data_IF_013127929510
#
_entry.id   IF_013127929510
#
_cell.length_a   1.000
_cell.length_b   1.000
_cell.length_c   1.000
_cell.angle_alpha   90.00
_cell.angle_beta   90.00
_cell.angle_gamma   90.00
#
_symmetry.space_group_name_H-M   'P 1'
#
loop_
_entity.id
_entity.type
_entity.pdbx_description
1 polymer ?
#
# COMPACT_ATOMS: atom_id res chain seq x y z
N UNK A 1 7.27 11.54 0.70
CA UNK A 1 6.33 10.76 0.88
C UNK A 1 5.39 11.12 1.59
N UNK A 2 4.20 10.95 1.76
CA UNK A 2 3.25 11.40 2.91
C UNK A 2 2.96 9.89 3.82
N UNK A 3 2.72 10.20 4.85
CA UNK A 3 2.57 9.43 5.76
C UNK A 3 0.91 9.55 6.28
N UNK A 4 -0.14 8.90 6.67
CA UNK A 4 -1.32 9.42 7.48
C UNK A 4 -1.61 8.51 8.86
N UNK A 5 -0.80 9.07 9.98
CA UNK A 5 -0.39 8.67 11.38
C UNK A 5 -1.83 9.27 12.11
N UNK A 6 -2.18 8.77 12.94
CA UNK A 6 -1.29 6.93 13.76
C UNK A 6 -1.62 5.98 12.87
N UNK A 7 0.26 4.94 12.78
CA UNK A 7 0.00 3.86 11.92
C UNK A 7 0.80 3.28 12.73
N UNK A 8 1.25 1.82 11.93
CA UNK A 8 1.82 0.56 12.54
C UNK A 8 3.01 0.87 12.36
N UNK A 9 4.13 0.62 13.78
CA UNK A 9 5.21 1.36 14.06
C UNK A 9 6.27 1.09 12.08
N UNK A 10 6.51 0.25 12.09
CA UNK A 10 7.32 -0.08 10.90
C UNK A 10 7.16 0.78 10.12
N UNK A 11 6.03 1.02 9.68
CA UNK A 11 5.64 2.04 8.44
C UNK A 11 6.04 3.45 8.95
N UNK A 12 6.79 3.61 10.14
CA UNK A 12 7.43 5.24 10.06
C UNK A 12 8.73 5.08 10.41
N UNK A 13 9.29 3.77 10.48
CA UNK A 13 11.01 3.35 10.65
C UNK A 13 11.00 2.99 9.45
N UNK A 14 10.75 2.24 8.29
CA UNK A 14 11.53 1.72 7.27
C UNK A 14 11.25 3.05 6.67
N UNK A 15 11.14 4.20 6.08
CA UNK A 15 11.32 5.06 5.59
C UNK A 15 12.34 6.45 6.12
N UNK A 16 12.71 5.82 7.55
CA UNK A 16 13.88 6.57 8.04
C UNK A 16 15.12 5.35 7.93
N UNK A 17 15.04 4.10 7.34
CA UNK A 17 16.32 3.53 7.25
C UNK A 17 17.39 4.19 6.30
N UNK A 18 18.61 4.12 6.50
CA UNK A 18 19.29 5.12 5.94
C UNK A 18 19.69 4.99 4.47
N UNK A 19 18.92 3.23 3.67
CA UNK A 19 19.23 3.05 2.73
C UNK A 19 17.82 3.72 1.81
N UNK A 20 16.96 4.39 2.10
CA UNK A 20 15.95 4.96 1.80
C UNK A 20 16.11 6.58 1.37
N UNK A 21 16.20 7.01 2.20
CA UNK A 21 16.48 8.57 2.20
C UNK A 21 15.49 9.33 1.52
N UNK A 22 13.78 8.72 2.56
CA UNK A 22 12.74 9.97 2.64
C UNK A 22 12.67 11.08 2.85
N UNK A 23 11.87 11.97 2.20
CA UNK A 23 11.35 13.24 2.92
C UNK A 23 9.71 13.00 3.50
N UNK A 24 9.53 12.51 4.88
CA UNK A 24 8.67 12.09 4.93
C UNK A 24 7.49 13.75 5.46
N UNK A 25 6.24 13.42 5.07
CA UNK A 25 5.13 14.23 5.30
C UNK A 25 4.03 13.31 6.24
N UNK A 26 3.86 13.58 7.67
CA UNK A 26 2.92 13.18 8.02
C UNK A 26 1.88 14.18 7.80
N UNK A 27 0.49 13.35 7.75
CA UNK A 27 -1.06 13.62 8.11
C UNK A 27 -1.59 13.02 9.28
N UNK A 28 -1.87 13.95 10.08
CA UNK A 28 -2.11 13.54 11.32
C UNK A 28 -4.03 13.28 11.57
N UNK A 29 -4.14 12.18 12.02
CA UNK A 29 -5.71 12.06 12.64
C UNK A 29 -6.02 13.07 13.70
N UNK A 30 -6.35 14.39 13.95
CA UNK A 30 -6.23 15.17 14.93
C UNK A 30 -7.62 16.09 14.59
N UNK A 31 -8.48 15.60 13.76
CA UNK A 31 -9.64 16.65 13.94
C UNK A 31 -10.19 16.17 15.62
N UNK A 32 -10.97 17.45 15.47
CA UNK A 32 -11.93 17.78 16.59
C UNK A 32 -13.31 17.97 16.16
N UNK A 33 -14.24 17.26 16.98
CA UNK A 33 -15.64 17.65 17.03
C UNK A 33 -16.10 19.22 17.71
N UNK A 34 -16.73 19.83 17.36
CA UNK A 34 -17.37 20.87 17.67
C UNK A 34 -17.30 21.24 18.95
N UNK A 35 -17.92 19.83 20.10
CA UNK A 35 -18.04 19.92 21.52
C UNK A 35 -16.96 19.24 21.75
N UNK A 36 -15.89 19.25 20.95
CA UNK A 36 -14.51 18.96 21.46
C UNK A 36 -13.36 17.47 21.82
N UNK A 37 -14.53 16.73 20.84
CA UNK A 37 -13.86 15.31 21.19
C UNK A 37 -13.15 15.10 20.22
N UNK A 38 -12.23 13.52 20.04
CA UNK A 38 -11.00 13.90 19.14
C UNK A 38 -11.53 12.59 18.43
N UNK A 39 -11.53 12.98 17.06
CA UNK A 39 -12.78 11.68 15.97
C UNK A 39 -10.98 10.70 14.86
N UNK A 40 -10.61 11.01 15.57
CA UNK A 40 -9.37 10.18 14.79
C UNK A 40 -9.46 10.38 13.43
N UNK A 41 -10.01 11.84 12.79
CA UNK A 41 -10.23 12.01 10.87
C UNK A 41 -9.12 12.86 11.19
N UNK A 42 -9.25 13.28 10.25
CA UNK A 42 -8.35 14.25 9.09
C UNK A 42 -8.89 15.49 8.42
N UNK A 43 -8.19 16.88 8.62
CA UNK A 43 -8.63 17.93 8.62
C UNK A 43 -8.43 17.92 7.11
N UNK A 44 -9.04 18.94 6.42
CA UNK A 44 -9.12 19.20 5.10
C UNK A 44 -7.75 19.64 4.49
N UNK A 45 -7.18 20.72 5.35
CA UNK A 45 -6.04 21.40 5.48
C UNK A 45 -4.34 20.51 5.05
N UNK A 46 -4.76 19.21 6.08
CA UNK A 46 -3.83 17.93 5.88
C UNK A 46 -3.70 17.34 4.75
N UNK A 47 -5.31 17.05 4.27
CA UNK A 47 -5.33 15.68 3.24
C UNK A 47 -4.69 16.79 1.87
N UNK A 48 -5.19 18.32 1.70
CA UNK A 48 -4.90 19.17 0.61
C UNK A 48 -2.85 19.08 0.82
N UNK A 49 -2.85 19.03 1.64
CA UNK A 49 -0.82 18.92 1.06
C UNK A 49 -0.91 17.47 0.13
N UNK A 50 -1.34 16.73 0.26
CA UNK A 50 -1.39 15.74 -1.07
C UNK A 50 -1.19 16.31 -2.15
N UNK A 51 -1.58 17.72 -2.67
CA UNK A 51 -1.86 18.59 -4.38
C UNK A 51 -0.17 18.53 -4.30
N UNK A 52 0.49 19.02 -3.79
CA UNK A 52 1.67 19.06 -4.07
C UNK A 52 2.41 17.90 -4.71
N UNK A 53 2.83 18.19 -6.07
CA UNK A 53 3.58 17.07 -7.26
C UNK A 53 4.57 16.79 -6.31
N UNK A 54 5.15 16.96 -5.56
CA UNK A 54 6.91 16.69 -4.84
C UNK A 54 6.74 14.99 -3.51
N UNK A 55 5.31 15.04 -3.60
CA UNK A 55 4.32 13.78 -2.29
C UNK A 55 4.48 12.69 -3.60
N UNK A 56 5.03 12.10 -3.63
CA UNK A 56 5.04 10.42 -4.33
C UNK A 56 3.97 9.55 -3.89
N UNK A 57 4.68 9.30 -2.91
CA UNK A 57 3.97 8.04 -2.79
C UNK A 57 2.87 8.86 -0.90
N UNK A 58 1.48 8.15 -0.89
CA UNK A 58 0.70 7.93 0.27
C UNK A 58 0.53 6.39 0.77
N UNK A 59 1.33 6.65 2.15
CA UNK A 59 0.68 5.40 3.15
C UNK A 59 -0.14 5.44 4.11
N UNK A 60 -1.06 4.52 3.35
CA UNK A 60 -2.30 4.65 4.70
C UNK A 60 -2.36 3.55 5.03
N UNK A 61 -2.90 3.39 6.25
CA UNK A 61 -3.48 1.69 6.93
C UNK A 61 -4.91 2.16 7.13
N UNK A 62 -5.97 1.91 6.55
CA UNK A 62 -7.02 1.59 6.80
C UNK A 62 -7.86 0.71 6.63
N UNK A 63 -9.17 -0.21 7.47
CA UNK A 63 -9.29 0.86 9.16
C UNK A 63 -7.56 0.97 9.35
N UNK A 64 -7.37 2.22 10.51
CA UNK A 64 -6.50 2.31 10.86
C UNK A 64 -5.98 1.93 12.40
N UNK A 65 -4.58 1.72 12.37
CA UNK A 65 -3.93 0.98 13.66
C UNK A 65 -3.08 1.85 14.28
N UNK A 66 -3.07 2.33 15.78
CA UNK A 66 -3.66 1.72 16.30
C UNK A 66 -5.09 2.33 16.73
N UNK A 67 -6.07 3.15 16.38
CA UNK A 67 -7.09 4.02 16.56
C UNK A 67 -8.62 3.22 16.10
N UNK A 68 -8.32 1.86 15.31
CA UNK A 68 -9.30 1.06 14.38
C UNK A 68 -10.37 2.25 14.04
N UNK A 69 -9.88 3.52 13.62
CA UNK A 69 -11.19 4.20 12.88
C UNK A 69 -11.30 3.82 10.92
N UNK A 70 -12.08 4.09 10.32
CA UNK A 70 -11.96 3.65 9.15
C UNK A 70 -12.00 5.72 8.84
N UNK A 71 -11.33 5.38 6.91
CA UNK A 71 -10.99 6.68 6.89
C UNK A 71 -12.78 7.54 6.16
N UNK A 72 -13.09 8.90 6.20
CA UNK A 72 -14.09 9.12 6.67
C UNK A 72 -14.84 8.96 4.89
N UNK A 73 -15.93 8.65 3.99
CA UNK A 73 -16.31 9.32 3.51
C UNK A 73 -15.89 10.05 2.26
N UNK A 74 -15.89 11.66 2.93
CA UNK A 74 -15.40 12.81 3.01
C UNK A 74 -14.03 13.25 2.36
N UNK A 75 -13.67 12.78 3.60
CA UNK A 75 -11.66 12.52 3.03
C UNK A 75 -11.46 11.28 2.25
N UNK A 76 -11.91 10.41 1.88
CA UNK A 76 -11.52 9.66 0.98
C UNK A 76 -12.16 10.34 -0.82
N UNK A 77 -13.39 11.00 -0.81
CA UNK A 77 -13.47 11.27 -1.99
C UNK A 77 -12.55 12.72 -1.80
N UNK A 78 -12.27 13.62 -1.27
CA UNK A 78 -11.08 14.51 -1.05
C UNK A 78 -9.97 14.06 -1.59
N UNK A 79 -9.54 12.73 -1.14
CA UNK A 79 -8.10 12.37 -1.89
C UNK A 79 -8.28 11.82 -3.26
N UNK A 80 -9.79 11.11 -3.27
CA UNK A 80 -9.76 11.26 -4.73
C UNK A 80 -10.08 12.38 -5.85
N UNK A 81 -10.13 13.57 -5.42
CA UNK A 81 -10.13 14.55 -6.31
C UNK A 81 -8.87 14.65 -6.53
N UNK A 82 -8.29 14.86 -5.31
CA UNK A 82 -6.79 15.30 -5.50
C UNK A 82 -6.18 14.62 -6.62
N UNK A 83 -6.35 13.25 -6.10
CA UNK A 83 -5.32 12.29 -7.27
C UNK A 83 -5.91 12.32 -8.65
N UNK A 84 -6.92 12.70 -9.34
CA UNK A 84 -7.53 13.03 -10.76
C UNK A 84 -7.40 14.57 -11.19
N UNK A 85 -7.18 14.85 -10.06
CA UNK A 85 -7.00 17.08 -10.87
C UNK A 85 -5.91 17.77 -10.47
N UNK A 86 -5.08 16.78 -9.10
CA UNK A 86 -3.79 17.95 -9.03
C UNK A 86 -2.42 17.31 -8.78
N UNK A 87 -2.84 15.65 -8.65
CA UNK A 87 -1.43 15.07 -8.55
C UNK A 87 -2.11 13.30 -9.36
N UNK A 88 -1.98 13.26 -10.09
CA UNK A 88 -2.25 12.34 -10.83
C UNK A 88 -1.33 11.10 -11.21
N UNK A 89 0.02 11.38 -10.34
CA UNK A 89 1.27 9.87 -10.29
C UNK A 89 1.50 10.07 -8.74
N UNK A 90 0.31 10.36 -8.10
CA UNK A 90 0.58 9.71 -6.55
C UNK A 90 0.24 8.22 -6.49
N UNK A 91 1.33 7.66 -6.24
CA UNK A 91 1.33 6.25 -5.84
C UNK A 91 0.76 6.60 -4.42
N UNK A 92 -0.52 5.41 -3.99
CA UNK A 92 -1.19 5.23 -2.89
C UNK A 92 -0.59 3.79 -2.66
N UNK A 93 -0.24 3.25 -1.55
CA UNK A 93 -0.02 2.09 -0.76
C UNK A 93 -0.67 2.13 0.54
N UNK A 94 -2.23 1.22 0.46
CA UNK A 94 -3.21 0.79 1.74
C UNK A 94 -2.66 -0.52 2.33
N UNK A 95 -2.62 -0.01 3.21
CA UNK A 95 -2.91 -1.51 4.33
C UNK A 95 -4.26 -1.51 4.55
N UNK A 96 -5.04 -2.63 3.42
CA UNK A 96 -6.24 -2.95 3.86
C UNK A 96 -6.91 -3.70 5.13
N UNK A 97 -5.82 -4.96 6.11
CA UNK A 97 -5.73 -5.70 6.87
C UNK A 97 -7.30 -6.08 7.22
N UNK A 98 -7.17 -4.78 7.77
CA UNK A 98 -8.60 -4.29 9.37
C UNK A 98 -9.75 -4.04 8.35
N UNK A 99 -9.96 -4.02 6.57
CA UNK A 99 -11.03 -3.89 6.42
C UNK A 99 -12.12 -4.80 6.28
N UNK A 100 -11.84 -5.81 6.46
CA UNK A 100 -12.60 -6.95 6.59
C UNK A 100 -13.51 -6.97 8.12
N UNK A 101 -13.20 -5.79 8.69
CA UNK A 101 -14.22 -6.06 10.29
C UNK A 101 -14.51 -4.87 10.11
N UNK A 102 -14.79 -4.46 8.90
CA UNK A 102 -15.66 -2.93 9.17
C UNK A 102 -16.79 -3.28 8.16
N UNK A 103 -17.66 -3.12 8.69
CA UNK A 103 -18.95 -3.35 7.55
C UNK A 103 -19.06 -1.98 6.59
N UNK A 104 -19.38 -2.35 5.25
CA UNK A 104 -19.66 -1.75 4.35
C UNK A 104 -17.92 -0.98 3.91
N UNK A 105 -17.00 -1.69 4.26
CA UNK A 105 -15.30 -1.09 4.09
C UNK A 105 -15.14 -0.86 2.42
N UNK A 106 -14.83 0.09 2.06
CA UNK A 106 -14.35 0.61 0.70
C UNK A 106 -13.10 1.08 0.57
N UNK A 107 -12.25 0.33 -0.14
CA UNK A 107 -10.95 0.26 -0.19
C UNK A 107 -10.76 1.51 -1.12
N UNK A 108 -9.80 2.89 -0.72
CA UNK A 108 -9.40 3.65 -1.98
C UNK A 108 -8.87 2.74 -2.93
N UNK A 109 -8.54 1.26 -3.18
CA UNK A 109 -7.99 1.02 -4.74
C UNK A 109 -9.55 0.98 -5.59
N UNK A 110 -10.44 0.68 -4.92
CA UNK A 110 -12.45 0.83 -5.70
C UNK A 110 -12.20 2.16 -6.05
N UNK A 111 -11.68 2.90 -5.76
CA UNK A 111 -12.05 4.32 -6.37
C UNK A 111 -10.94 4.75 -7.32
N UNK A 112 -9.56 4.48 -7.20
CA UNK A 112 -8.15 4.72 -8.00
C UNK A 112 -7.46 3.57 -7.94
N UNK A 113 -8.13 2.36 -8.83
CA UNK A 113 -7.20 1.34 -9.01
C UNK A 113 -5.95 1.59 -9.63
N UNK A 114 -5.92 2.16 -10.35
CA UNK A 114 -4.50 2.47 -11.55
C UNK A 114 -3.37 3.33 -10.86
N UNK A 115 -3.75 3.79 -9.33
CA UNK A 115 -3.11 4.83 -8.57
C UNK A 115 -2.54 3.82 -7.59
N UNK A 116 -3.46 2.88 -6.94
CA UNK A 116 -3.38 1.89 -5.61
C UNK A 116 -2.20 0.77 -5.75
N UNK A 117 -1.79 0.63 -4.74
CA UNK A 117 -0.92 -0.95 -4.12
C UNK A 117 -1.79 -1.15 -2.88
N UNK A 118 -2.68 -2.29 -3.29
CA UNK A 118 -3.22 -2.97 -2.02
C UNK A 118 -2.71 -3.62 -1.37
N UNK A 119 -2.65 -4.07 0.06
CA UNK A 119 -1.65 -4.89 0.48
C UNK A 119 -3.14 -5.59 1.95
N UNK A 120 -3.52 -7.03 1.49
CA UNK A 120 -4.21 -7.44 2.74
C UNK A 120 -3.71 -8.54 3.07
N UNK A 121 -3.59 -8.80 4.32
CA UNK A 121 -2.91 -9.54 5.40
C UNK A 121 -4.32 -10.82 5.94
N UNK A 122 -3.58 -12.12 5.78
CA UNK A 122 -4.65 -13.45 6.56
C UNK A 122 -4.30 -13.00 7.91
N UNK A 123 -2.96 -12.71 8.70
CA UNK A 123 -3.08 -12.63 10.10
C UNK A 123 -4.17 -12.37 10.97
N UNK A 124 -5.28 -11.44 10.88
CA UNK A 124 -5.87 -10.68 11.37
C UNK A 124 -7.14 -11.52 11.27
N UNK A 125 -8.14 -11.20 10.61
CA UNK A 125 -9.51 -12.07 10.33
C UNK A 125 -9.27 -13.09 10.41
N UNK A 126 -8.84 -14.11 9.86
CA UNK A 126 -8.34 -15.32 9.80
C UNK A 126 -7.70 -16.13 10.52
N UNK A 127 -7.03 -15.09 11.78
CA UNK A 127 -6.29 -15.85 12.73
C UNK A 127 -4.79 -16.49 12.56
N UNK A 128 -4.48 -16.27 11.71
CA UNK A 128 -3.10 -16.82 10.76
C UNK A 128 -1.87 -16.20 10.52
N UNK A 129 -2.27 -15.53 12.00
CA UNK A 129 -0.37 -14.00 11.93
C UNK A 129 0.69 -15.41 11.84
N UNK A 130 0.92 -16.29 12.83
CA UNK A 130 1.65 -17.41 12.22
C UNK A 130 2.25 -17.75 10.88
N UNK A 131 1.24 -17.71 9.82
CA UNK A 131 1.49 -18.55 8.82
C UNK A 131 2.06 -17.63 7.79
N UNK A 132 2.23 -15.91 7.99
CA UNK A 132 2.61 -15.27 7.29
C UNK A 132 2.18 -15.16 5.89
N UNK A 133 1.22 -15.02 5.74
CA UNK A 133 0.52 -14.79 4.32
C UNK A 133 -0.03 -13.67 4.35
N UNK A 134 0.05 -13.30 2.74
CA UNK A 134 -0.58 -11.98 2.02
C UNK A 134 -0.77 -11.93 1.03
N UNK A 135 -1.86 -10.96 0.67
CA UNK A 135 -2.22 -10.32 -0.75
C UNK A 135 -1.54 -8.85 -1.07
N UNK A 136 -1.06 -9.16 -1.94
CA UNK A 136 -0.49 -7.57 -2.44
C UNK A 136 -1.45 -7.70 -3.90
N UNK A 137 -2.37 -6.63 -4.25
CA UNK A 137 -3.25 -6.74 -5.59
C UNK A 137 -2.89 -5.08 -6.02
N UNK A 138 -2.63 -4.93 -7.31
CA UNK A 138 -2.32 -4.12 -8.40
C UNK A 138 -3.34 -4.28 -9.60
N UNK A 139 -3.80 -2.85 -9.82
CA UNK A 139 -4.53 -3.39 -11.14
C UNK A 139 -3.89 -3.43 -12.43
N UNK A 140 -4.01 -3.62 -13.53
CA UNK A 140 -3.35 -4.56 -14.97
C UNK A 140 -3.00 -3.34 -15.34
N UNK A 141 -3.70 -1.72 -15.86
CA UNK A 141 -3.16 -1.05 -16.01
C UNK A 141 -3.04 -0.13 -14.91
N UNK A 142 -1.56 0.39 -14.52
CA UNK A 142 -1.08 1.32 -13.38
C UNK A 142 -0.12 2.04 -13.37
N UNK A 143 0.07 3.29 -12.25
CA UNK A 143 0.59 4.43 -12.76
C UNK A 143 2.45 3.48 -12.28
N UNK A 144 2.48 2.52 -11.62
CA UNK A 144 4.16 2.15 -11.52
C UNK A 144 4.72 1.98 -12.76
N UNK A 145 3.85 1.33 -13.28
CA UNK A 145 4.45 0.91 -14.73
C UNK A 145 4.50 1.56 -15.56
N UNK A 146 3.53 2.41 -15.65
CA UNK A 146 3.88 4.00 -16.55
C UNK A 146 5.34 4.71 -16.19
N UNK A 147 5.74 4.78 -14.78
CA UNK A 147 6.85 5.75 -14.17
C UNK A 147 7.55 5.17 -14.56
N UNK A 148 7.94 3.33 -14.51
CA UNK A 148 8.92 2.85 -14.78
C UNK A 148 8.94 2.96 -16.31
N UNK A 149 8.57 2.92 -17.07
CA UNK A 149 8.42 2.87 -18.29
C UNK A 149 8.86 4.62 -18.96
N UNK A 150 9.26 5.91 -18.02
CA UNK A 150 9.31 6.82 -18.34
C UNK A 150 10.62 7.46 -17.59
N UNK A 151 11.09 5.94 -17.30
CA UNK A 151 12.43 6.51 -16.09
C UNK A 151 13.39 6.74 -17.34
N UNK A 152 14.40 7.44 -16.75
CA UNK A 152 15.66 7.67 -17.98
C UNK A 152 16.53 6.10 -18.54
N UNK A 153 16.74 6.05 -19.65
CA UNK A 153 17.52 4.68 -19.78
C UNK A 153 18.63 4.40 -19.25
N UNK A 154 19.20 5.14 -18.48
CA UNK A 154 20.48 4.94 -17.41
C UNK A 154 19.52 4.29 -16.27
N UNK A 155 18.83 4.61 -15.74
CA UNK A 155 17.96 4.36 -15.09
C UNK A 155 17.42 3.06 -14.65
N UNK A 156 16.66 2.98 -16.23
CA UNK A 156 16.13 1.39 -16.99
C UNK A 156 17.29 0.70 -16.87
N UNK A 157 18.60 1.03 -17.26
CA UNK A 157 19.41 -0.29 -17.09
C UNK A 157 19.60 -0.95 -16.06
N UNK A 158 20.13 0.41 -15.17
CA UNK A 158 20.30 -0.25 -13.61
C UNK A 158 19.20 -1.20 -13.12
N UNK A 159 17.89 -0.60 -12.87
CA UNK A 159 16.35 -1.51 -12.79
C UNK A 159 16.37 -2.86 -13.59
N UNK A 160 16.80 -2.63 -14.49
CA UNK A 160 16.52 -4.03 -15.63
C UNK A 160 17.82 -5.68 -15.13
N UNK A 161 19.44 -4.35 -14.77
CA UNK A 161 19.79 -5.35 -14.22
C UNK A 161 19.99 -6.16 -13.15
N UNK A 162 19.16 -5.35 -12.20
CA UNK A 162 19.05 -6.34 -11.24
C UNK A 162 18.26 -7.57 -11.36
N UNK A 163 17.36 -7.41 -11.90
CA UNK A 163 16.24 -8.97 -12.72
C UNK A 163 17.14 -9.45 -13.70
N UNK A 164 18.10 -9.43 -14.40
CA UNK A 164 19.09 -9.80 -15.41
C UNK A 164 19.11 -11.67 -15.39
N UNK A 165 19.28 -12.23 -13.76
CA UNK A 165 19.41 -13.06 -13.55
C UNK A 165 18.17 -14.25 -13.53
N UNK A 166 16.92 -13.50 -13.66
CA UNK A 166 15.83 -14.46 -13.49
C UNK A 166 14.67 -14.61 -14.82
N UNK A 167 15.72 -13.47 -15.60
CA UNK A 167 14.69 -13.55 -17.31
C UNK A 167 15.66 -12.69 -18.50
N UNK A 168 15.50 -12.89 -19.73
CA UNK A 168 16.26 -12.50 -20.67
C UNK A 168 15.92 -11.42 -21.40
N UNK A 169 14.46 -11.21 -20.94
CA UNK A 169 14.22 -10.00 -21.25
C UNK A 169 13.61 -9.40 -19.76
N UNK A 170 14.53 -8.59 -18.81
CA UNK A 170 14.27 -8.00 -17.60
C UNK A 170 13.40 -6.61 -17.77
N UNK A 171 13.82 -5.77 -19.18
CA UNK A 171 12.70 -4.70 -19.70
C UNK A 171 11.29 -5.12 -19.75
N UNK A 172 10.67 -6.28 -19.92
CA UNK A 172 9.19 -6.30 -20.13
C UNK A 172 8.57 -7.05 -18.58
N UNK A 173 8.93 -7.05 -17.49
CA UNK A 173 8.81 -7.17 -16.39
C UNK A 173 8.13 -6.37 -15.72
N UNK A 174 6.64 -6.28 -15.49
CA UNK A 174 6.14 -5.85 -14.53
C UNK A 174 6.30 -5.84 -13.46
N UNK A 175 5.96 -4.17 -13.13
CA UNK A 175 6.05 -3.88 -11.45
C UNK A 175 5.30 -4.73 -10.74
N UNK A 176 4.52 -5.63 -10.88
CA UNK A 176 4.44 -6.50 -10.15
C UNK A 176 5.09 -7.86 -10.46
N UNK A 177 5.37 -8.11 -11.15
CA UNK A 177 6.77 -9.45 -11.76
C UNK A 177 7.91 -9.12 -10.89
N UNK A 178 8.57 -7.51 -10.76
CA UNK A 178 9.71 -7.17 -10.05
C UNK A 178 9.23 -7.33 -8.41
N UNK A 179 8.26 -7.27 -7.98
CA UNK A 179 7.92 -7.41 -6.59
C UNK A 179 7.87 -9.16 -5.85
N UNK A 180 7.27 -9.85 -6.80
CA UNK A 180 7.55 -10.82 -6.61
C UNK A 180 8.75 -11.37 -7.05
N UNK A 181 9.54 -11.25 -7.55
CA UNK A 181 11.04 -11.67 -7.67
C UNK A 181 11.78 -11.17 -6.40
N UNK A 182 11.70 -9.71 -5.92
CA UNK A 182 12.01 -9.29 -4.82
C UNK A 182 11.51 -9.78 -3.54
N UNK A 183 10.45 -10.53 -3.45
CA UNK A 183 9.70 -11.09 -2.52
C UNK A 183 10.66 -12.19 -2.03
N UNK A 184 11.18 -12.87 -3.73
CA UNK A 184 11.83 -14.34 -3.57
C UNK A 184 13.25 -14.13 -2.94
N UNK A 185 13.59 -13.07 -3.00
CA UNK A 185 15.35 -12.96 -2.54
C UNK A 185 15.17 -12.75 -1.22
N UNK A 186 14.14 -12.16 -0.68
CA UNK A 186 13.70 -12.08 0.97
C UNK A 186 13.98 -13.27 1.36
N UNK A 187 12.72 -14.38 0.70
CA UNK A 187 12.19 -15.09 1.44
C UNK A 187 13.74 -15.94 1.55
N UNK A 188 14.89 -16.32 0.61
CA UNK A 188 15.61 -16.77 0.29
C UNK A 188 16.98 -16.30 1.11
N UNK A 189 16.77 -15.45 1.86
CA UNK A 189 18.06 -14.66 3.06
C UNK A 189 16.86 -14.77 4.97
N UNK A 190 15.51 -14.88 4.65
CA UNK A 190 14.79 -15.08 5.81
C UNK A 190 13.70 -16.37 5.55
N UNK A 191 14.18 -17.56 6.38
CA UNK A 191 13.14 -18.54 6.63
C UNK A 191 11.75 -18.98 6.78
N UNK A 192 11.14 -17.33 6.37
CA UNK A 192 10.00 -16.72 6.57
C UNK A 192 9.32 -17.00 5.37
N UNK A 193 9.30 -17.45 4.26
CA UNK A 193 8.43 -18.13 2.95
C UNK A 193 7.73 -18.89 3.67
N UNK A 194 6.77 -19.00 3.02
CA UNK A 194 5.74 -20.42 3.49
C UNK A 194 5.65 -21.26 1.80
N UNK A 195 5.65 -22.14 2.46
CA UNK A 195 5.75 -23.58 1.83
C UNK A 195 4.60 -23.62 0.41
N UNK A 196 4.63 -24.13 -0.66
CA UNK A 196 3.93 -24.32 -1.53
C UNK A 196 2.28 -24.71 -1.14
N UNK A 197 2.59 -25.93 -0.25
CA UNK A 197 1.21 -26.43 0.31
C UNK A 197 0.26 -25.50 1.39
N UNK A 198 1.04 -25.33 2.18
CA UNK A 198 0.47 -23.76 3.21
C UNK A 198 -0.13 -22.74 2.24
N UNK A 199 0.75 -22.24 1.50
CA UNK A 199 -0.14 -21.19 0.23
C UNK A 199 -1.47 -21.86 -0.11
N UNK A 200 -1.57 -22.59 -0.43
CA UNK A 200 -2.69 -23.31 -0.82
C UNK A 200 -3.69 -23.38 -0.26
N UNK A 201 -3.42 -24.19 1.22
CA UNK A 201 -4.16 -24.25 2.27
C UNK A 201 -4.60 -23.69 2.84
N UNK A 202 -3.91 -22.25 2.64
CA UNK A 202 -4.36 -20.93 3.32
C UNK A 202 -5.53 -20.06 2.32
N UNK A 203 -4.96 -20.37 0.98
CA UNK A 203 -5.65 -19.47 -0.04
C UNK A 203 -7.34 -20.43 -0.13
N UNK A 204 -7.35 -21.57 0.04
CA UNK A 204 -8.41 -22.88 0.14
C UNK A 204 -9.61 -21.65 1.50
N UNK A 205 -8.84 -21.81 2.37
CA UNK A 205 -9.63 -21.91 3.71
C UNK A 205 -9.98 -20.47 4.04
N UNK A 206 -9.31 -19.10 3.18
CA UNK A 206 -9.83 -17.95 2.50
C UNK A 206 -11.01 -17.92 1.59
N UNK A 207 -10.48 -18.68 0.68
CA UNK A 207 -11.78 -18.88 0.00
C UNK A 207 -12.98 -19.68 0.19
N UNK A 208 -13.35 -20.26 1.46
CA UNK A 208 -14.20 -21.00 2.09
C UNK A 208 -14.87 -19.89 2.77
N UNK A 209 -14.47 -18.32 3.35
CA UNK A 209 -15.03 -17.94 4.37
C UNK A 209 -15.06 -16.64 3.46
N UNK A 210 -14.93 -16.60 1.81
CA UNK A 210 -16.01 -15.39 1.64
C UNK A 210 -17.06 -16.27 0.48
N UNK A 211 -17.16 -17.36 0.53
CA UNK A 211 -18.55 -17.92 0.00
C UNK A 211 -19.65 -18.21 0.79
N UNK A 212 -19.59 -18.23 1.94
CA UNK A 212 -20.51 -17.74 2.89
C UNK A 212 -21.32 -16.44 2.87
#
# INVERSE_FOLDING_TARGET
IALMVPVFTPYIEIPQLRRYEFNVTEISADQMTTDGLHTWQYKDEDIDRLRNPQIKALFITNPSNPPSYTLSPETAARIVDIVKKDNPNLMIITDDVYGTFSPHFRSLMAELPQNTLCVYSFSKYFGATGWRDAVIALHEENIFDRMIAHLPEEQKAILNKRYSSLTLAPERLKFIDRMVADSRQVALNHTAGLSLPQQTQMSLFASFAILD
#
